data_IF_411615193911
#
_entry.id   IF_411615193911
#
_cell.length_a   1.000
_cell.length_b   1.000
_cell.length_c   1.000
_cell.angle_alpha   90.00
_cell.angle_beta   90.00
_cell.angle_gamma   90.00
#
_symmetry.space_group_name_H-M   'P 1'
#
loop_
_entity.id
_entity.type
_entity.pdbx_description
1 polymer ?
#
# COMPACT_ATOMS: atom_id res chain seq x y z
N UNK A 1 -8.30 27.01 8.44
CA UNK A 1 -8.13 25.79 7.57
C UNK A 1 -6.78 25.78 7.26
N UNK A 2 -6.30 26.47 6.32
CA UNK A 2 -4.83 26.32 5.65
C UNK A 2 -3.42 26.08 5.97
N UNK A 3 -3.49 26.16 7.94
CA UNK A 3 -2.55 26.01 8.83
C UNK A 3 -2.88 24.49 9.41
N UNK A 4 -3.70 23.92 9.30
CA UNK A 4 -4.23 22.56 9.79
C UNK A 4 -4.28 21.33 8.62
N UNK A 5 -4.39 22.05 7.32
CA UNK A 5 -3.55 21.21 6.01
C UNK A 5 -2.78 20.66 5.84
N UNK A 6 -1.54 21.94 6.17
CA UNK A 6 -0.29 21.88 5.69
C UNK A 6 0.38 20.54 7.12
N UNK A 7 -0.43 21.30 8.59
CA UNK A 7 -0.03 20.13 9.39
C UNK A 7 -0.68 18.40 8.94
N UNK A 8 -1.33 18.56 8.77
CA UNK A 8 -1.87 16.76 8.24
C UNK A 8 -0.77 16.52 6.88
N UNK A 9 -0.17 16.74 6.55
CA UNK A 9 0.63 16.57 4.90
C UNK A 9 1.68 16.21 6.04
N UNK A 10 2.59 17.13 6.38
CA UNK A 10 3.71 17.20 7.66
C UNK A 10 3.54 15.80 8.37
N UNK A 11 2.54 15.87 8.96
CA UNK A 11 2.41 14.53 9.42
C UNK A 11 2.62 13.41 8.66
N UNK A 12 1.96 13.05 7.41
CA UNK A 12 1.54 11.81 6.74
C UNK A 12 3.41 11.84 5.93
N UNK A 13 3.71 13.35 5.81
CA UNK A 13 5.05 13.09 4.60
C UNK A 13 5.85 11.91 5.95
N UNK A 14 5.78 12.81 7.10
CA UNK A 14 6.70 11.87 8.12
C UNK A 14 6.58 10.72 8.65
N UNK A 15 5.48 10.26 8.83
CA UNK A 15 4.59 8.58 8.84
C UNK A 15 5.27 7.69 7.86
N UNK A 16 4.95 8.24 6.52
CA UNK A 16 5.26 7.72 4.97
C UNK A 16 7.29 7.87 4.90
N UNK A 17 7.61 8.44 5.17
CA UNK A 17 8.96 8.62 5.36
C UNK A 17 10.03 7.31 6.29
N UNK A 18 8.99 7.47 7.61
CA UNK A 18 9.72 6.47 8.32
C UNK A 18 9.11 4.90 8.20
N UNK A 19 8.31 4.83 7.31
CA UNK A 19 8.14 3.39 6.59
C UNK A 19 8.87 3.18 5.24
N UNK A 20 9.63 4.06 5.11
CA UNK A 20 11.14 3.74 3.89
C UNK A 20 11.89 2.80 4.70
N UNK A 21 12.44 2.81 6.08
CA UNK A 21 12.90 2.17 6.76
C UNK A 21 12.65 0.60 6.52
N UNK A 22 11.71 0.06 7.09
CA UNK A 22 10.94 -0.82 7.07
C UNK A 22 10.67 -1.64 5.74
N UNK A 23 10.84 -1.08 4.86
CA UNK A 23 10.26 -1.58 3.31
C UNK A 23 11.86 -1.43 2.95
N UNK A 24 12.62 -1.27 2.78
CA UNK A 24 14.32 -1.01 2.29
C UNK A 24 14.66 -2.62 1.75
N UNK A 25 14.17 -3.93 2.92
CA UNK A 25 14.53 -4.97 2.36
C UNK A 25 13.23 -5.55 0.90
N UNK A 26 12.38 -4.88 0.50
CA UNK A 26 11.29 -5.19 -0.22
C UNK A 26 11.94 -4.34 -1.94
N UNK A 27 11.17 -4.81 -2.55
CA UNK A 27 10.89 -4.05 -4.07
C UNK A 27 10.00 -2.52 -4.21
N UNK A 28 9.64 -2.66 -2.68
CA UNK A 28 8.48 -1.06 -2.55
C UNK A 28 9.29 0.03 -1.91
N UNK A 29 10.16 0.52 -2.10
CA UNK A 29 10.54 1.80 -1.68
C UNK A 29 10.10 2.61 -2.89
N UNK A 30 9.77 2.41 -4.36
CA UNK A 30 9.81 3.05 -5.66
C UNK A 30 8.29 3.62 -5.05
N UNK A 31 7.06 2.91 -4.63
CA UNK A 31 6.05 2.98 -4.07
C UNK A 31 5.48 4.23 -2.83
N UNK A 32 6.95 4.00 -2.25
CA UNK A 32 6.51 4.94 -1.07
C UNK A 32 7.59 6.07 -1.46
N UNK A 33 8.50 6.17 -2.17
CA UNK A 33 9.15 7.59 -2.99
C UNK A 33 8.09 8.32 -3.65
N UNK A 34 7.10 7.89 -4.58
CA UNK A 34 5.85 8.65 -5.10
C UNK A 34 5.15 9.05 -4.13
N UNK A 35 4.65 8.30 -2.99
CA UNK A 35 3.77 8.65 -2.02
C UNK A 35 4.23 9.89 -1.15
N UNK A 36 5.83 10.29 -1.13
CA UNK A 36 6.53 11.15 -0.50
C UNK A 36 6.53 12.59 -1.37
N UNK A 37 6.60 12.22 -2.74
CA UNK A 37 6.89 13.28 -3.77
C UNK A 37 5.31 13.85 -3.99
N UNK A 38 4.58 12.91 -3.99
CA UNK A 38 2.70 13.81 -4.16
C UNK A 38 2.49 14.12 -2.34
N UNK A 39 2.61 14.22 -1.56
CA UNK A 39 2.69 15.04 -0.86
C UNK A 39 3.65 16.21 -0.36
N UNK A 40 5.09 16.10 -0.87
CA UNK A 40 5.68 16.90 -1.22
C UNK A 40 4.82 17.82 -1.91
N UNK A 41 4.64 17.73 -3.21
CA UNK A 41 4.01 18.86 -3.85
C UNK A 41 2.54 19.40 -3.59
N UNK A 42 1.97 18.31 -2.64
CA UNK A 42 0.84 18.71 -1.49
C UNK A 42 1.28 20.12 -0.89
N UNK A 43 2.17 20.02 0.11
CA UNK A 43 2.74 20.76 0.84
C UNK A 43 3.09 22.19 0.07
N UNK A 44 3.89 21.99 -1.03
CA UNK A 44 4.32 23.32 -1.70
C UNK A 44 3.62 23.49 -2.35
N UNK A 45 2.16 22.97 -3.17
CA UNK A 45 1.01 24.25 -3.03
C UNK A 45 0.10 24.56 -2.03
N UNK A 46 0.10 24.29 -0.80
CA UNK A 46 -0.57 24.40 -0.23
C UNK A 46 0.23 25.95 0.58
N UNK A 47 1.99 25.80 0.55
CA UNK A 47 2.63 26.51 1.00
C UNK A 47 2.59 27.92 0.21
N UNK A 48 2.01 27.87 -1.33
CA UNK A 48 2.40 29.05 -2.14
C UNK A 48 0.33 29.37 -1.98
N UNK A 49 -0.61 28.89 -1.67
CA UNK A 49 -1.45 29.30 -1.25
C UNK A 49 -1.70 30.30 -0.25
N UNK A 50 -0.51 29.50 0.83
CA UNK A 50 -0.56 30.60 2.30
C UNK A 50 0.31 32.03 1.98
N UNK A 51 1.26 32.03 0.94
CA UNK A 51 2.03 32.95 0.67
C UNK A 51 1.49 34.08 -0.29
N UNK A 52 0.99 33.63 -0.91
CA UNK A 52 0.09 34.53 -2.24
C UNK A 52 -1.36 34.10 -2.63
N UNK A 53 -2.25 34.54 -1.39
CA UNK A 53 -3.45 33.89 -1.67
C UNK A 53 -4.56 34.34 -2.92
N UNK A 54 -4.06 35.49 -3.33
CA UNK A 54 -5.00 36.14 -4.29
C UNK A 54 -4.34 36.31 -5.62
N UNK A 55 -3.15 35.97 -5.95
CA UNK A 55 -2.56 35.39 -7.27
C UNK A 55 -2.29 34.20 -7.80
N UNK A 56 -2.52 33.23 -6.95
CA UNK A 56 -1.48 31.64 -7.24
C UNK A 56 -2.75 30.79 -7.25
N UNK A 57 -4.25 31.45 -7.75
CA UNK A 57 -5.16 30.06 -7.73
C UNK A 57 -4.94 29.05 -8.67
N UNK A 58 -4.29 29.07 -10.67
CA UNK A 58 -3.54 27.90 -11.10
C UNK A 58 -2.35 27.25 -10.87
N UNK A 59 -1.71 28.20 -10.31
CA UNK A 59 -0.61 27.18 -9.85
C UNK A 59 -0.70 26.36 -8.50
N UNK A 60 -1.49 26.32 -7.77
CA UNK A 60 -2.04 26.46 -6.64
C UNK A 60 -2.65 24.83 -7.45
N UNK A 61 -3.63 25.17 -7.78
CA UNK A 61 -4.69 23.68 -8.57
C UNK A 61 -3.57 22.84 -9.39
N UNK A 62 -2.83 23.38 -9.39
CA UNK A 62 -1.84 22.72 -10.58
C UNK A 62 -1.11 21.78 -10.01
N UNK A 63 -0.80 22.45 -9.02
CA UNK A 63 -0.18 21.66 -7.61
C UNK A 63 -0.75 20.57 -6.48
N UNK A 64 -1.61 20.92 -6.53
CA UNK A 64 -2.71 19.99 -5.89
C UNK A 64 -3.08 18.76 -7.35
N UNK A 65 -3.31 19.33 -8.04
CA UNK A 65 -3.57 18.25 -9.33
C UNK A 65 -2.27 17.24 -9.33
N UNK A 66 -1.22 17.70 -10.05
CA UNK A 66 0.09 16.67 -9.42
C UNK A 66 0.28 16.12 -8.31
N UNK A 67 -0.18 16.83 -7.43
CA UNK A 67 -0.09 16.01 -6.29
C UNK A 67 -0.91 14.47 -6.15
N UNK A 68 -2.02 14.92 -6.95
CA UNK A 68 -3.26 13.81 -6.90
C UNK A 68 -2.73 12.58 -8.04
N UNK A 69 -2.28 13.12 -9.07
CA UNK A 69 -1.70 11.87 -9.99
C UNK A 69 -0.31 11.42 -9.57
N UNK A 70 0.89 12.05 -8.62
CA UNK A 70 2.00 11.01 -7.79
C UNK A 70 1.34 10.48 -6.63
N UNK A 71 0.17 10.67 -6.24
CA UNK A 71 -0.87 10.06 -5.41
C UNK A 71 -0.88 8.70 -5.67
N UNK A 72 -1.98 8.82 -7.16
CA UNK A 72 -2.02 7.47 -7.67
C UNK A 72 -0.91 6.37 -8.29
N UNK A 73 0.45 6.85 -8.01
CA UNK A 73 1.91 6.09 -8.67
C UNK A 73 1.80 4.81 -7.63
N UNK A 74 1.90 5.24 -5.96
CA UNK A 74 2.63 4.07 -5.33
C UNK A 74 1.69 2.52 -5.62
N UNK A 75 0.24 2.88 -6.03
CA UNK A 75 -0.39 1.35 -6.63
C UNK A 75 0.04 1.07 -7.70
N UNK A 76 0.46 1.70 -8.22
CA UNK A 76 0.81 1.19 -9.91
C UNK A 76 2.11 0.68 -9.58
N UNK A 77 3.63 1.44 -8.52
CA UNK A 77 4.45 0.63 -8.69
C UNK A 77 4.12 -0.72 -7.48
N UNK A 78 3.05 -0.73 -7.23
CA UNK A 78 3.19 -2.25 -6.41
C UNK A 78 2.81 -3.31 -7.32
N UNK A 79 2.56 -2.97 -8.56
CA UNK A 79 1.88 -3.70 -9.51
C UNK A 79 2.98 -4.52 -10.03
N UNK A 80 3.98 -3.55 -10.21
CA UNK A 80 5.27 -3.78 -11.10
C UNK A 80 6.17 -4.17 -9.90
N UNK A 81 6.17 -4.50 -8.71
CA UNK A 81 6.94 -4.17 -7.43
C UNK A 81 8.10 -6.00 -7.87
N UNK A 82 8.17 -6.46 -8.72
CA UNK A 82 9.19 -7.72 -9.28
C UNK A 82 10.24 -7.40 -10.19
N UNK A 83 11.61 -8.09 -9.16
CA UNK A 83 12.78 -8.45 -9.91
C UNK A 83 12.85 -9.56 -10.69
N UNK A 84 13.43 -8.83 -12.34
CA UNK A 84 14.22 -7.89 -11.83
C UNK A 84 13.70 -6.31 -12.67
N UNK A 85 12.19 -6.40 -13.18
CA UNK A 85 11.54 -5.76 -13.73
C UNK A 85 11.23 -4.30 -13.09
N UNK A 86 12.00 -4.42 -11.39
CA UNK A 86 10.57 -3.12 -10.77
C UNK A 86 11.06 -1.28 -11.23
N UNK A 87 12.27 -1.23 -11.78
CA UNK A 87 12.97 -0.19 -12.25
C UNK A 87 12.53 0.03 -13.49
N UNK A 88 12.61 -0.73 -14.65
CA UNK A 88 12.03 -0.76 -15.64
C UNK A 88 10.15 -0.46 -15.49
N UNK A 89 9.62 -1.17 -15.22
CA UNK A 89 8.23 -0.59 -14.21
C UNK A 89 8.12 1.00 -14.79
N UNK A 90 8.60 1.17 -13.52
CA UNK A 90 8.48 2.51 -13.12
C UNK A 90 9.02 3.71 -14.13
N UNK A 91 10.12 3.45 -15.15
CA UNK A 91 10.94 4.02 -16.16
C UNK A 91 9.18 4.19 -17.01
N UNK A 92 8.52 2.82 -17.32
CA UNK A 92 8.14 2.32 -18.83
C UNK A 92 6.27 2.07 -18.55
N UNK A 93 6.42 2.60 -17.70
CA UNK A 93 4.56 2.41 -16.75
C UNK A 93 4.23 3.71 -15.89
N UNK A 94 5.02 3.61 -14.63
CA UNK A 94 4.71 5.03 -13.99
C UNK A 94 4.41 6.18 -14.53
N UNK A 95 6.21 6.45 -15.54
CA UNK A 95 6.55 7.92 -15.75
C UNK A 95 5.41 8.07 -16.83
N UNK A 96 5.10 7.23 -17.98
CA UNK A 96 4.09 7.47 -19.17
C UNK A 96 2.63 7.76 -18.62
N UNK A 97 2.12 7.18 -17.39
CA UNK A 97 0.82 7.07 -16.97
C UNK A 97 0.78 8.87 -16.17
N UNK A 98 2.01 8.85 -15.68
CA UNK A 98 1.92 10.25 -14.82
C UNK A 98 2.19 11.87 -15.73
N UNK A 99 2.78 11.87 -17.14
CA UNK A 99 2.80 12.63 -18.36
C UNK A 99 1.30 12.27 -19.08
N UNK A 100 0.37 11.37 -19.11
CA UNK A 100 -0.63 11.34 -19.94
C UNK A 100 -1.56 11.93 -18.79
N UNK A 101 -1.72 11.59 -17.89
CA UNK A 101 -2.67 12.20 -16.30
C UNK A 101 -2.38 13.63 -16.31
N UNK A 102 -0.96 13.76 -16.39
CA UNK A 102 -0.67 15.53 -16.12
C UNK A 102 -1.53 16.49 -17.28
N UNK A 103 -1.44 15.88 -18.51
CA UNK A 103 -1.53 16.09 -19.94
C UNK A 103 -3.06 17.60 -19.88
N UNK A 104 -4.27 17.02 -19.24
CA UNK A 104 -4.81 17.71 -19.44
C UNK A 104 -4.90 18.80 -18.58
N UNK A 105 -3.82 19.32 -18.01
CA UNK A 105 -3.87 20.34 -16.23
C UNK A 105 -2.85 21.06 -17.56
N UNK A 106 -2.02 20.49 -18.08
CA UNK A 106 -0.97 21.53 -19.27
C UNK A 106 -1.09 21.69 -20.05
N UNK A 107 -2.64 21.02 -20.97
CA UNK A 107 -3.15 22.04 -22.10
C UNK A 107 -3.92 22.61 -21.76
N UNK A 108 -5.04 22.97 -20.32
CA UNK A 108 -5.55 24.11 -20.05
C UNK A 108 -5.03 25.07 -19.20
N UNK A 109 -3.53 24.89 -18.59
CA UNK A 109 -2.71 26.00 -18.21
C UNK A 109 -2.07 26.65 -19.55
N UNK A 110 -1.92 26.32 -20.53
CA UNK A 110 -1.55 26.86 -21.59
C UNK A 110 -2.29 27.76 -22.40
N UNK A 111 -3.50 27.32 -22.20
CA UNK A 111 -4.70 28.00 -22.85
C UNK A 111 -5.31 29.11 -21.99
N UNK A 112 -5.43 28.82 -21.04
CA UNK A 112 -6.00 29.62 -19.74
C UNK A 112 -4.69 30.22 -19.58
N UNK A 113 -4.71 31.79 -19.00
CA UNK A 113 -4.07 32.67 -18.32
C UNK A 113 -3.48 31.80 -16.56
N UNK A 114 -2.19 31.77 -16.43
CA UNK A 114 -1.95 31.14 -15.17
C UNK A 114 -2.40 31.10 -13.65
N UNK A 115 -3.44 32.60 -14.26
CA UNK A 115 -4.16 33.05 -12.33
C UNK A 115 -5.69 31.89 -12.84
N UNK A 116 -6.13 31.56 -14.15
CA UNK A 116 -7.27 30.53 -13.62
C UNK A 116 -7.53 29.26 -13.36
N UNK A 117 -8.29 29.15 -12.37
CA UNK A 117 -8.26 27.76 -11.89
C UNK A 117 -8.83 26.85 -12.97
N UNK A 118 -7.73 25.51 -12.75
CA UNK A 118 -7.93 24.24 -13.66
C UNK A 118 -9.22 23.82 -13.44
N UNK A 119 -9.30 23.20 -15.08
CA UNK A 119 -10.65 22.49 -14.91
C UNK A 119 -10.47 21.10 -15.83
N UNK A 120 -11.13 19.97 -15.36
CA UNK A 120 -10.63 18.74 -15.83
C UNK A 120 -11.79 18.61 -16.65
N UNK A 121 -11.69 17.88 -17.58
CA UNK A 121 -12.14 17.07 -18.52
C UNK A 121 -12.76 15.69 -18.57
N UNK A 122 -13.89 15.42 -18.23
CA UNK A 122 -14.47 14.29 -17.73
C UNK A 122 -13.68 12.93 -18.47
N UNK A 123 -12.98 12.92 -19.56
CA UNK A 123 -12.35 11.79 -19.83
C UNK A 123 -11.28 11.81 -19.02
N UNK A 124 -10.50 12.60 -18.45
CA UNK A 124 -9.14 12.87 -17.53
C UNK A 124 -9.83 12.11 -16.02
N UNK A 125 -10.98 12.14 -15.86
CA UNK A 125 -11.74 11.78 -14.28
C UNK A 125 -11.67 10.54 -14.29
N UNK A 126 -12.68 9.76 -15.65
CA UNK A 126 -12.90 8.60 -15.54
C UNK A 126 -11.14 7.73 -16.06
N UNK A 127 -10.45 8.28 -16.23
CA UNK A 127 -8.82 7.72 -16.21
C UNK A 127 -8.22 7.72 -14.88
N UNK A 128 -8.75 8.60 -13.66
CA UNK A 128 -8.47 8.14 -12.55
C UNK A 128 -9.04 7.53 -12.01
N UNK A 129 -10.39 7.26 -12.31
CA UNK A 129 -10.96 6.20 -11.45
C UNK A 129 -10.94 5.00 -11.78
N UNK A 130 -10.40 4.97 -13.10
CA UNK A 130 -9.92 3.30 -13.86
C UNK A 130 -8.33 3.16 -13.23
N UNK A 131 -7.59 4.05 -12.93
CA UNK A 131 -6.32 4.03 -12.25
C UNK A 131 -6.33 3.53 -10.70
N UNK A 132 -7.54 4.04 -9.72
CA UNK A 132 -7.73 3.72 -8.54
C UNK A 132 -8.56 2.54 -8.68
N UNK A 133 -9.53 2.40 -9.32
CA UNK A 133 -10.50 0.95 -9.29
C UNK A 133 -8.71 -0.63 -9.73
N UNK A 134 -7.76 -0.03 -11.15
CA UNK A 134 -6.66 -1.17 -10.99
C UNK A 134 -6.01 -0.92 -9.77
N UNK A 135 -5.32 -0.18 -9.06
CA UNK A 135 -4.13 0.12 -7.88
C UNK A 135 -5.28 -0.16 -6.41
N UNK A 136 -6.07 -0.03 -6.34
CA UNK A 136 -7.28 0.27 -4.70
C UNK A 136 -7.66 -1.84 -5.28
N UNK A 137 -7.90 -1.76 -6.34
CA UNK A 137 -8.77 -3.35 -6.30
C UNK A 137 -7.66 -4.61 -6.08
N UNK A 138 -6.17 -3.88 -5.81
CA UNK A 138 -5.04 -5.20 -5.58
C UNK A 138 -5.10 -4.83 -4.70
N UNK A 139 -5.77 -4.33 -3.25
CA UNK A 139 -5.53 -4.57 -1.73
C UNK A 139 -7.38 -5.26 -1.37
N UNK A 140 -8.46 -5.37 -2.42
CA UNK A 140 -9.58 -6.42 -1.89
C UNK A 140 -9.74 -7.48 -1.53
N UNK A 141 -9.60 -7.91 0.17
CA UNK A 141 -10.01 -8.73 0.66
C UNK A 141 -8.36 -9.04 1.27
N UNK A 142 -7.40 -7.98 1.47
CA UNK A 142 -6.11 -7.49 2.31
C UNK A 142 -7.35 -6.77 3.25
N UNK A 143 -6.23 -6.77 4.96
CA UNK A 143 -6.28 -6.53 5.88
C UNK A 143 -6.75 -4.52 5.58
N UNK A 144 -5.89 -4.45 4.24
CA UNK A 144 -6.21 -2.80 3.59
C UNK A 144 -7.05 -2.36 3.18
N UNK A 145 -8.32 -3.06 2.69
CA UNK A 145 -9.14 -3.15 2.22
C UNK A 145 -10.04 -1.39 2.68
N UNK A 146 -10.40 -1.43 3.81
CA UNK A 146 -10.64 -0.18 4.42
C UNK A 146 -9.85 1.37 3.73
N UNK A 147 -8.34 0.59 4.41
CA UNK A 147 -7.64 1.94 3.95
C UNK A 147 -7.78 2.46 2.31
N UNK A 148 -7.93 1.28 1.37
CA UNK A 148 -7.96 1.69 0.10
C UNK A 148 -9.33 2.38 -0.51
N UNK A 149 -9.96 2.56 0.32
CA UNK A 149 -11.57 3.31 0.80
C UNK A 149 -10.95 4.46 0.56
N UNK A 150 -10.58 5.16 2.14
CA UNK A 150 -9.99 6.36 2.30
C UNK A 150 -9.31 6.68 1.18
N UNK A 151 -8.24 6.14 1.25
CA UNK A 151 -7.32 6.53 -0.11
C UNK A 151 -8.04 6.55 -1.25
N UNK A 152 -8.69 6.22 -1.68
CA UNK A 152 -9.72 6.33 -3.09
C UNK A 152 -10.63 7.72 -2.53
N UNK A 153 -11.28 7.90 -1.83
CA UNK A 153 -11.74 8.86 -1.64
C UNK A 153 -11.30 10.02 -1.29
N UNK A 154 -10.24 9.69 -0.58
CA UNK A 154 -9.20 11.14 -0.77
C UNK A 154 -8.64 11.83 -1.94
N UNK A 155 -8.00 10.69 -2.37
CA UNK A 155 -7.98 10.61 -4.48
C UNK A 155 -9.02 12.06 -5.02
N UNK A 156 -10.52 11.05 -4.93
CA UNK A 156 -11.44 11.79 -5.80
C UNK A 156 -11.54 12.99 -5.07
N UNK A 157 -11.53 13.35 -3.71
CA UNK A 157 -11.83 14.68 -2.84
C UNK A 157 -11.11 15.95 -3.72
N UNK A 158 -9.82 15.15 -4.00
CA UNK A 158 -8.75 16.43 -4.61
C UNK A 158 -9.08 16.80 -6.10
N UNK A 159 -9.66 16.05 -6.95
CA UNK A 159 -9.67 15.92 -8.48
C UNK A 159 -11.09 16.33 -8.96
N UNK A 160 -12.05 15.49 -8.13
CA UNK A 160 -13.36 16.14 -8.75
C UNK A 160 -13.82 17.41 -8.81
N UNK A 161 -13.47 18.35 -7.64
CA UNK A 161 -13.48 19.62 -7.27
C UNK A 161 -12.91 20.49 -8.45
N UNK A 162 -12.44 19.60 -9.06
CA UNK A 162 -11.16 20.77 -10.62
C UNK A 162 -11.87 19.97 -12.24
N UNK A 163 -12.96 19.56 -12.03
CA UNK A 163 -13.63 18.52 -13.09
C UNK A 163 -14.75 19.87 -13.17
N UNK A 164 -15.05 19.86 -14.86
CA UNK A 164 -16.29 20.50 -15.39
C UNK A 164 -17.45 19.91 -14.72
N UNK A 165 -17.33 18.37 -14.51
CA UNK A 165 -18.47 18.00 -14.47
C UNK A 165 -18.74 17.78 -12.86
N UNK A 166 -18.29 18.48 -11.93
CA UNK A 166 -18.10 18.36 -10.46
C UNK A 166 -19.91 18.55 -9.94
N UNK A 167 -20.63 17.37 -9.65
CA UNK A 167 -21.84 18.14 -8.86
C UNK A 167 -21.55 19.09 -7.97
N UNK A 168 -23.07 19.51 -7.85
CA UNK A 168 -23.26 20.81 -7.30
C UNK A 168 -23.00 20.78 -5.76
N UNK A 169 -23.62 19.04 -5.00
CA UNK A 169 -23.39 18.60 -3.89
C UNK A 169 -21.71 18.29 -3.18
N UNK A 170 -21.00 18.51 -4.12
CA UNK A 170 -19.47 18.34 -4.13
C UNK A 170 -18.47 19.72 -3.38
N UNK A 171 -17.84 19.70 -2.30
CA UNK A 171 -17.55 20.64 -1.61
C UNK A 171 -16.69 21.49 -2.22
N UNK A 172 -16.64 22.79 -1.91
CA UNK A 172 -15.40 23.41 -2.39
C UNK A 172 -13.59 23.10 -2.79
N UNK A 173 -13.21 23.09 -3.47
CA UNK A 173 -11.38 22.96 -3.42
C UNK A 173 -11.18 23.11 -2.23
N UNK A 174 -10.66 24.45 -1.12
CA UNK A 174 -10.31 24.16 -0.55
C UNK A 174 -10.85 23.83 0.97
N UNK A 175 -12.27 23.23 1.01
CA UNK A 175 -12.95 21.91 1.70
C UNK A 175 -12.54 20.73 1.55
N UNK A 176 -12.56 20.39 0.15
CA UNK A 176 -11.96 18.87 -0.47
C UNK A 176 -10.83 18.84 -0.16
N UNK A 177 -9.82 19.44 -0.12
CA UNK A 177 -8.63 19.71 -0.03
C UNK A 177 -7.82 19.40 1.49
N UNK A 178 -9.01 19.81 2.27
CA UNK A 178 -8.93 19.89 4.12
C UNK A 178 -9.15 18.08 4.23
N UNK A 179 -10.47 18.09 3.55
CA UNK A 179 -11.13 16.97 3.95
C UNK A 179 -10.33 15.89 2.69
N UNK A 180 -9.54 15.38 2.11
CA UNK A 180 -8.95 14.88 1.06
C UNK A 180 -7.25 14.33 2.17
N UNK A 181 -7.30 15.71 2.91
CA UNK A 181 -5.61 15.63 4.00
C UNK A 181 -5.86 14.70 5.06
N UNK A 182 -7.19 14.75 5.88
CA UNK A 182 -7.79 14.02 7.00
C UNK A 182 -8.10 12.58 6.04
N UNK A 183 -8.75 12.10 4.92
CA UNK A 183 -8.44 11.13 4.77
C UNK A 183 -7.28 10.29 4.33
N UNK A 184 -6.08 10.86 4.60
CA UNK A 184 -4.87 10.39 4.25
C UNK A 184 -4.52 10.38 5.97
N UNK A 185 -4.54 10.74 6.75
CA UNK A 185 -4.22 10.87 7.69
C UNK A 185 -5.07 9.50 8.29
N UNK A 186 -6.49 9.25 7.70
CA UNK A 186 -7.37 8.19 8.29
C UNK A 186 -6.35 6.53 8.07
N UNK A 187 -6.31 6.72 6.30
CA UNK A 187 -5.32 5.48 5.99
C UNK A 187 -4.27 5.55 6.51
N UNK A 188 -3.44 6.39 7.17
CA UNK A 188 -2.16 5.92 7.88
C UNK A 188 -2.16 5.68 9.12
N UNK A 189 -3.35 6.16 9.60
CA UNK A 189 -3.62 5.89 11.42
C UNK A 189 -4.25 4.27 11.24
N UNK A 190 -5.32 3.97 10.21
CA UNK A 190 -5.74 3.00 10.14
C UNK A 190 -4.61 1.63 9.37
N UNK A 191 -3.66 1.58 8.62
CA UNK A 191 -2.84 0.92 8.21
C UNK A 191 -1.42 0.65 9.41
N UNK A 192 -1.15 1.67 10.05
CA UNK A 192 -0.49 1.29 11.34
C UNK A 192 -0.91 0.32 12.62
N UNK A 193 -2.45 0.27 13.10
CA UNK A 193 -3.21 -0.08 13.64
C UNK A 193 -3.47 -1.54 13.05
N UNK A 194 -3.58 -1.55 12.26
CA UNK A 194 -3.92 -3.08 11.20
C UNK A 194 -2.39 -3.79 11.22
N UNK A 195 -1.25 -2.71 11.08
CA UNK A 195 0.38 -3.18 10.93
C UNK A 195 0.46 -4.26 12.89
N UNK A 196 -0.37 -3.82 13.95
CA UNK A 196 0.37 -3.90 14.97
C UNK A 196 -0.73 -5.30 15.21
N UNK A 197 -1.61 -5.75 14.76
CA UNK A 197 -2.63 -6.39 14.96
C UNK A 197 -2.76 -7.68 14.17
N UNK A 198 -1.05 -8.42 14.48
CA UNK A 198 -0.94 -9.92 14.17
C UNK A 198 -2.08 -10.85 15.02
N UNK A 199 -2.78 -11.56 14.17
CA UNK A 199 -3.72 -12.47 14.91
C UNK A 199 -3.32 -13.26 15.83
N UNK A 200 -4.24 -14.01 17.22
CA UNK A 200 -4.54 -15.12 17.15
C UNK A 200 -3.59 -16.10 17.43
N UNK A 201 -3.52 -16.54 18.48
CA UNK A 201 -3.21 -18.12 18.96
C UNK A 201 -3.35 -19.13 18.03
N UNK A 202 -2.38 -20.00 17.96
CA UNK A 202 -2.25 -21.32 16.53
C UNK A 202 -1.87 -20.71 14.93
N UNK A 203 -1.01 -19.57 15.16
CA UNK A 203 -1.12 -19.02 13.60
C UNK A 203 0.19 -19.62 13.10
N UNK A 204 0.48 -20.76 12.30
CA UNK A 204 2.18 -21.04 11.71
C UNK A 204 2.62 -19.66 11.45
N UNK A 205 3.86 -19.84 11.57
CA UNK A 205 5.02 -18.93 11.05
C UNK A 205 5.10 -18.14 9.48
N UNK A 206 4.51 -19.38 8.89
CA UNK A 206 4.24 -19.71 7.44
C UNK A 206 3.09 -18.82 6.94
N UNK A 207 2.26 -18.74 8.04
CA UNK A 207 0.66 -17.96 7.44
C UNK A 207 1.28 -16.69 7.92
N UNK A 208 1.90 -16.20 9.22
CA UNK A 208 2.43 -14.66 9.37
C UNK A 208 3.09 -14.31 7.74
N UNK A 209 4.12 -15.45 7.17
CA UNK A 209 4.91 -15.09 6.30
C UNK A 209 3.94 -14.64 4.89
N UNK A 210 3.12 -15.32 4.94
CA UNK A 210 2.01 -15.16 3.65
C UNK A 210 0.96 -14.12 3.77
N UNK A 211 0.80 -14.24 5.04
CA UNK A 211 -0.39 -12.71 5.06
C UNK A 211 0.52 -11.23 5.28
N UNK A 212 2.02 -11.42 5.49
CA UNK A 212 2.83 -9.88 5.31
C UNK A 212 2.72 -9.71 4.17
N UNK A 213 3.21 -10.95 3.42
CA UNK A 213 3.44 -10.59 1.69
C UNK A 213 2.07 -10.34 0.81
N UNK A 214 1.24 -10.65 1.26
CA UNK A 214 -0.34 -10.66 1.00
C UNK A 214 -0.77 -8.90 1.09
N UNK A 215 -0.46 -8.62 2.67
CA UNK A 215 -0.80 -7.16 2.83
C UNK A 215 0.12 -6.42 2.17
N UNK A 216 1.23 -6.74 1.90
CA UNK A 216 2.40 -5.87 1.20
C UNK A 216 1.99 -5.69 -0.25
N UNK A 217 1.95 -6.80 -0.79
CA UNK A 217 1.78 -6.62 -2.72
C UNK A 217 0.86 -6.73 -2.91
N UNK A 218 0.08 -6.85 -2.04
CA UNK A 218 -1.58 -7.16 -2.67
C UNK A 218 -2.13 -8.90 -3.25
N UNK A 219 -3.31 -9.06 -3.79
CA UNK A 219 -4.23 -9.75 -3.85
C UNK A 219 -3.72 -10.11 -5.51
N UNK A 220 -3.17 -9.02 -6.01
CA UNK A 220 -2.69 -9.83 -7.84
C UNK A 220 -1.29 -10.60 -7.35
N UNK A 221 -0.52 -10.42 -6.67
CA UNK A 221 1.17 -10.91 -6.40
C UNK A 221 0.69 -11.96 -5.33
N UNK A 222 -0.28 -12.15 -4.47
CA UNK A 222 -0.72 -13.10 -3.86
C UNK A 222 -1.35 -14.11 -4.54
N UNK A 223 -1.69 -13.91 -5.24
CA UNK A 223 -2.66 -15.10 -6.27
C UNK A 223 -1.73 -15.55 -6.93
N UNK A 224 -0.92 -14.86 -7.47
CA UNK A 224 0.39 -15.62 -8.10
C UNK A 224 1.36 -16.60 -7.34
N UNK A 225 1.82 -16.35 -6.27
CA UNK A 225 2.42 -17.20 -5.22
C UNK A 225 1.72 -18.52 -4.86
N UNK A 226 0.11 -18.20 -4.40
CA UNK A 226 -0.41 -18.99 -3.97
C UNK A 226 -0.75 -20.13 -4.96
N UNK A 227 -0.86 -19.97 -6.22
CA UNK A 227 -0.95 -20.67 -7.27
C UNK A 227 0.13 -21.29 -7.91
N UNK A 228 1.59 -20.94 -7.64
CA UNK A 228 2.56 -21.66 -7.50
C UNK A 228 3.17 -22.43 -6.68
N UNK A 229 2.87 -22.40 -5.38
CA UNK A 229 2.69 -23.03 -4.26
C UNK A 229 2.00 -24.12 -4.43
N UNK A 230 0.34 -24.15 -4.67
CA UNK A 230 -0.35 -25.15 -4.81
C UNK A 230 0.02 -26.13 -5.86
N UNK A 231 0.26 -25.57 -7.26
CA UNK A 231 1.07 -26.13 -8.35
C UNK A 231 2.54 -27.21 -7.71
N UNK A 232 3.41 -26.72 -6.99
CA UNK A 232 3.89 -27.50 -6.13
C UNK A 232 3.90 -28.63 -4.94
N UNK A 233 2.76 -28.05 -4.34
CA UNK A 233 1.91 -29.06 -3.39
C UNK A 233 1.18 -30.13 -3.94
N UNK A 234 0.76 -30.19 -5.36
CA UNK A 234 -0.16 -30.73 -6.06
C UNK A 234 1.07 -32.06 -6.25
N UNK A 235 1.96 -31.83 -6.80
CA UNK A 235 3.14 -31.98 -7.86
C UNK A 235 4.15 -32.70 -7.13
N UNK A 236 4.42 -32.37 -5.68
CA UNK A 236 5.03 -33.34 -4.77
C UNK A 236 3.87 -34.06 -3.84
N UNK A 237 2.73 -33.78 -3.79
CA UNK A 237 2.15 -34.30 -2.88
C UNK A 237 2.18 -34.16 -1.40
N UNK A 238 2.30 -32.53 -1.41
CA UNK A 238 2.43 -32.01 0.26
C UNK A 238 0.92 -32.12 0.90
N UNK A 239 0.95 -32.46 1.99
CA UNK A 239 -0.29 -32.68 3.01
C UNK A 239 -1.07 -31.53 3.19
N UNK A 240 -0.25 -30.30 3.10
CA UNK A 240 -0.94 -29.40 3.07
C UNK A 240 -1.17 -28.12 1.42
N UNK A 241 -2.16 -27.70 1.52
CA UNK A 241 -2.15 -26.49 0.31
C UNK A 241 -2.43 -25.13 0.72
N UNK A 242 -2.23 -24.05 -0.13
CA UNK A 242 -2.23 -22.68 0.60
C UNK A 242 -3.57 -22.22 0.42
N UNK A 243 -4.27 -21.11 0.79
CA UNK A 243 -5.63 -20.56 0.87
C UNK A 243 -5.43 -19.02 1.01
N UNK A 244 -6.22 -18.33 0.75
CA UNK A 244 -6.45 -16.87 1.50
C UNK A 244 -6.01 -16.63 2.83
N UNK A 245 -6.71 -17.65 4.01
CA UNK A 245 -6.86 -17.71 4.98
C UNK A 245 -5.76 -18.30 5.61
N UNK A 246 -4.33 -18.82 4.88
CA UNK A 246 -3.33 -19.50 5.64
C UNK A 246 -3.20 -20.58 4.94
N UNK A 247 -2.26 -21.57 5.33
CA UNK A 247 -2.09 -23.27 5.23
C UNK A 247 -2.83 -24.45 5.45
N UNK A 248 -3.87 -24.90 4.90
CA UNK A 248 -4.67 -25.59 5.30
C UNK A 248 -4.62 -27.14 5.03
N UNK A 249 -4.82 -28.36 5.69
CA UNK A 249 -4.53 -29.43 5.63
C UNK A 249 -5.43 -29.90 4.21
N UNK A 250 -4.89 -31.19 3.30
CA UNK A 250 -5.51 -31.62 2.49
C UNK A 250 -6.02 -32.76 2.87
N UNK A 251 -5.91 -33.58 3.52
CA UNK A 251 -6.03 -34.55 4.34
C UNK A 251 -6.61 -34.80 5.65
N UNK A 252 -7.34 -35.58 6.03
CA UNK A 252 -8.10 -35.33 7.46
C UNK A 252 -7.37 -35.62 8.46
N UNK A 253 -5.85 -36.24 8.48
CA UNK A 253 -5.36 -36.49 9.43
C UNK A 253 -3.66 -37.08 9.13
N UNK A 254 -3.11 -35.47 8.51
CA UNK A 254 -1.27 -35.93 8.40
C UNK A 254 -0.67 -36.11 9.71
N UNK A 255 -0.06 -37.40 9.18
CA UNK A 255 1.12 -37.56 10.67
C UNK A 255 2.05 -36.30 11.07
N UNK A 256 2.40 -36.39 12.11
CA UNK A 256 3.41 -35.40 12.74
C UNK A 256 4.73 -35.19 11.58
N UNK A 257 5.16 -36.00 11.46
CA UNK A 257 6.39 -36.83 10.07
C UNK A 257 6.16 -35.83 8.94
N UNK A 258 5.15 -35.90 7.95
CA UNK A 258 4.41 -35.57 6.76
C UNK A 258 4.25 -34.24 7.24
N UNK A 259 3.87 -33.17 8.68
CA UNK A 259 3.52 -31.82 8.54
C UNK A 259 5.23 -31.38 8.39
N UNK A 260 6.15 -31.88 9.07
CA UNK A 260 7.29 -31.33 9.64
C UNK A 260 8.04 -31.28 7.92
N UNK A 261 8.43 -32.50 7.10
CA UNK A 261 9.14 -32.51 6.02
C UNK A 261 8.08 -31.67 4.51
N UNK A 262 7.00 -31.31 4.93
CA UNK A 262 5.96 -30.30 4.23
C UNK A 262 6.17 -29.11 4.50
N UNK A 263 6.50 -28.88 5.77
CA UNK A 263 6.98 -27.21 6.26
C UNK A 263 7.95 -26.90 6.08
N UNK A 264 9.07 -27.89 5.79
CA UNK A 264 10.46 -27.60 5.59
C UNK A 264 10.68 -27.79 3.62
N UNK A 265 9.47 -27.54 2.98
CA UNK A 265 9.49 -28.07 1.46
C UNK A 265 8.37 -26.88 1.06
N UNK A 266 7.64 -26.39 2.22
CA UNK A 266 6.99 -24.73 2.03
C UNK A 266 7.96 -23.82 2.16
N UNK A 267 8.75 -23.58 3.56
CA UNK A 267 9.48 -22.67 3.41
C UNK A 267 10.72 -22.61 2.25
N UNK A 268 10.99 -23.40 1.54
CA UNK A 268 12.45 -23.23 0.99
C UNK A 268 11.43 -22.82 -0.39
N UNK A 269 10.51 -23.17 -0.68
CA UNK A 269 9.23 -22.97 -1.76
C UNK A 269 9.27 -21.54 -2.01
N UNK A 270 8.70 -21.26 -0.71
CA UNK A 270 8.77 -19.46 -0.33
C UNK A 270 9.72 -18.42 -0.26
N UNK A 271 11.19 -19.29 -0.30
CA UNK A 271 12.39 -18.23 -0.06
C UNK A 271 12.66 -18.42 -1.48
N UNK A 272 12.39 -19.34 -2.77
CA UNK A 272 12.61 -19.46 -4.15
C UNK A 272 11.56 -18.69 -4.81
N UNK A 273 10.24 -18.36 -4.71
CA UNK A 273 9.27 -17.35 -5.17
C UNK A 273 9.69 -16.21 -4.29
N UNK A 274 9.40 -15.57 -3.02
CA UNK A 274 9.74 -14.35 -2.86
C UNK A 274 10.82 -13.66 -2.54
N UNK A 275 12.04 -14.11 -3.27
CA UNK A 275 13.38 -13.89 -3.81
C UNK A 275 12.96 -12.85 -4.76
N UNK A 276 12.13 -12.87 -5.21
CA UNK A 276 11.90 -11.37 -6.42
C UNK A 276 11.18 -10.40 -5.80
N UNK A 277 10.46 -10.34 -4.69
CA UNK A 277 9.83 -9.25 -3.96
C UNK A 277 10.61 -8.92 -2.76
N UNK A 278 11.10 -10.00 -2.46
CA UNK A 278 12.02 -8.95 -0.67
C UNK A 278 13.34 -9.97 -0.48
N UNK A 279 14.05 -9.30 0.14
CA UNK A 279 15.30 -9.86 0.45
C UNK A 279 15.34 -11.46 1.26
N UNK A 280 16.24 -11.73 1.45
CA UNK A 280 16.17 -12.92 2.50
C UNK A 280 15.93 -12.62 4.13
N UNK A 281 16.14 -11.69 4.94
CA UNK A 281 16.41 -10.99 5.91
C UNK A 281 15.24 -10.81 6.25
N UNK A 282 14.16 -10.44 5.17
CA UNK A 282 13.09 -9.97 5.29
C UNK A 282 12.26 -11.15 5.84
N UNK A 283 12.64 -12.13 5.08
CA UNK A 283 11.95 -13.95 5.03
C UNK A 283 12.18 -14.15 6.79
N UNK A 284 13.76 -14.17 6.60
CA UNK A 284 13.98 -14.56 8.08
C UNK A 284 13.67 -14.07 9.21
N UNK A 285 13.30 -12.58 9.70
CA UNK A 285 13.12 -12.01 10.20
C UNK A 285 11.45 -12.68 10.57
N UNK A 286 10.40 -13.15 10.02
CA UNK A 286 9.29 -13.78 10.00
C UNK A 286 8.87 -14.92 10.42
N UNK A 287 10.35 -15.85 9.98
CA UNK A 287 10.09 -17.20 10.45
C UNK A 287 11.40 -17.28 11.62
N UNK A 288 11.57 -16.26 11.85
CA UNK A 288 12.25 -16.51 13.62
C UNK A 288 12.01 -15.73 14.66
N UNK A 289 10.48 -14.49 14.04
CA UNK A 289 9.39 -14.27 15.25
C UNK A 289 9.02 -15.59 16.04
N UNK A 290 8.70 -16.07 17.10
CA UNK A 290 7.96 -16.66 18.00
C UNK A 290 6.50 -16.33 17.54
N UNK A 291 6.13 -17.75 17.33
CA UNK A 291 4.21 -17.51 16.99
C UNK A 291 3.55 -16.59 18.34
N UNK A 292 3.39 -15.68 18.40
CA UNK A 292 2.69 -14.82 20.00
C UNK A 292 1.67 -16.16 19.99
N UNK A 293 1.98 -16.64 22.00
CA UNK A 293 1.39 -17.41 22.47
C UNK A 293 2.30 -18.87 22.77
N UNK A 294 3.75 -18.51 22.30
CA UNK A 294 4.39 -19.80 23.11
C UNK A 294 5.62 -18.58 23.92
N UNK A 295 5.28 -18.88 25.27
CA UNK A 295 5.84 -18.19 26.56
C UNK A 295 7.27 -18.63 26.66
N UNK A 296 8.19 -17.94 26.99
CA UNK A 296 9.63 -17.87 26.44
C UNK A 296 9.99 -19.44 27.43
N UNK A 297 10.79 -20.09 26.99
CA UNK A 297 11.05 -21.56 27.69
C UNK A 297 11.41 -21.31 29.33
N UNK A 298 12.16 -20.36 29.63
CA UNK A 298 12.36 -19.83 30.89
C UNK A 298 11.48 -19.76 32.25
N UNK A 299 10.09 -19.59 31.53
CA UNK A 299 9.05 -19.22 33.01
C UNK A 299 8.35 -20.85 33.13
N UNK A 300 8.63 -22.09 32.37
CA UNK A 300 8.42 -22.98 32.61
C UNK A 300 9.28 -24.14 33.71
N UNK A 301 10.50 -23.25 33.91
CA UNK A 301 11.44 -24.06 34.84
C UNK A 301 11.15 -23.71 35.98
N UNK A 302 10.99 -22.35 36.07
CA UNK A 302 10.43 -21.63 37.54
C UNK A 302 9.58 -22.28 38.39
N UNK A 303 7.99 -22.48 37.39
CA UNK A 303 7.15 -23.17 38.05
C UNK A 303 7.02 -24.33 38.37
N UNK A 304 8.43 -25.32 38.27
CA UNK A 304 8.63 -26.08 38.80
C UNK A 304 9.66 -26.35 39.89
N UNK A 305 10.27 -25.40 40.30
CA UNK A 305 11.04 -25.61 41.85
C UNK A 305 10.49 -25.00 42.25
N UNK A 306 9.21 -24.28 42.33
CA UNK A 306 8.03 -23.60 43.88
C UNK A 306 7.35 -24.79 43.89
N UNK A 307 7.54 -25.96 43.14
CA UNK A 307 6.55 -27.15 43.88
C UNK A 307 7.38 -28.18 44.86
N UNK A 308 8.51 -28.18 44.77
CA UNK A 308 9.29 -29.64 45.35
C UNK A 308 10.16 -28.77 46.65
N UNK A 309 9.65 -27.38 46.97
CA UNK A 309 9.72 -26.56 48.68
C UNK A 309 9.22 -26.86 49.85
#
# INVERSE_FOLDING_TARGET
MSAVIVANILISLWVVARSLARLRQTTLPTAVWCAIGGLAAAAVAQSIELAYPEQANGWVDLGWYFSAVVLLCPGIAVLGARRPGASAWAFFVVLPLVLVLMWPAVASFQMARPTAPIEIEVPALVGFGLVLIMSGGNYFGTRYTMSTFYYAAAIMLLVVPMSVAAPDFFPERSTARFMATLGFLLVLSETSRRSKALPVDGISRLDVLWFDFMDSFGMVWAKRVMDRVNESARHEKWAMQLELHGFVPVAESPTADELLRTNERIELTFRWLLKRFVDPEWIDARLREPAVGQAPPDEVQSSQASEQS
#
